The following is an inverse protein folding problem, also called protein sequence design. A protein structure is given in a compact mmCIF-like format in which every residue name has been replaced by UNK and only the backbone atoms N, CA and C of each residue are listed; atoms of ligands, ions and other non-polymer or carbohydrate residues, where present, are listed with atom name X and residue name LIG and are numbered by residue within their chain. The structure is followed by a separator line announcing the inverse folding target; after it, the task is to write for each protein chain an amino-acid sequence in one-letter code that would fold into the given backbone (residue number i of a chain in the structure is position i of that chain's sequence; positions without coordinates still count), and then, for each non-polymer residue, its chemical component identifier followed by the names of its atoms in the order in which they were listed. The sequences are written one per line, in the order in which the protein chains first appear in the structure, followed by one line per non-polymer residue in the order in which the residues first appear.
data_IF_631696966311
#
_entry.id   IF_631696966311
#
_cell.length_a   1.000
_cell.length_b   1.000
_cell.length_c   1.000
_cell.angle_alpha   90.00
_cell.angle_beta   90.00
_cell.angle_gamma   90.00
#
_symmetry.space_group_name_H-M   'P 1'
#
loop_
_entity.id
_entity.type
_entity.pdbx_description
1 polymer ?
#
# COMPACT_ATOMS: atom_id res chain seq x y z
N UNK A 1 10.04 -46.36 -65.89
CA UNK A 1 10.13 -44.75 -65.73
C UNK A 1 8.96 -44.55 -64.14
N UNK A 2 9.42 -45.47 -63.76
CA UNK A 2 8.72 -45.81 -61.85
C UNK A 2 10.03 -44.77 -61.14
N UNK A 3 11.16 -45.14 -61.36
CA UNK A 3 12.00 -44.48 -60.14
C UNK A 3 11.70 -43.26 -60.06
N UNK A 4 12.20 -42.67 -61.16
CA UNK A 4 12.27 -40.83 -61.24
C UNK A 4 11.04 -40.36 -60.39
N UNK A 5 9.73 -40.98 -60.26
CA UNK A 5 8.86 -40.73 -60.04
C UNK A 5 8.99 -41.12 -58.11
N UNK A 6 9.60 -42.32 -57.83
CA UNK A 6 8.90 -42.04 -55.91
C UNK A 6 10.64 -41.16 -55.61
N UNK A 7 11.43 -41.25 -56.46
CA UNK A 7 12.62 -40.39 -56.11
C UNK A 7 12.18 -38.79 -55.64
N UNK A 8 11.31 -38.43 -56.77
CA UNK A 8 10.21 -36.89 -56.27
C UNK A 8 10.11 -37.02 -55.43
N UNK A 9 8.82 -38.10 -55.50
CA UNK A 9 8.05 -38.18 -54.04
C UNK A 9 8.91 -37.81 -52.30
N UNK A 10 9.91 -38.97 -52.69
CA UNK A 10 10.93 -38.55 -51.37
C UNK A 10 11.33 -37.29 -50.97
N UNK A 11 12.41 -36.72 -51.96
CA UNK A 11 12.49 -35.27 -52.01
C UNK A 11 11.18 -34.44 -51.65
N UNK A 12 10.25 -34.63 -51.98
CA UNK A 12 8.65 -33.61 -51.66
C UNK A 12 8.88 -34.03 -49.81
N UNK A 13 8.58 -35.10 -49.31
CA UNK A 13 8.18 -35.53 -48.24
C UNK A 13 9.82 -35.03 -47.36
N UNK A 14 11.08 -35.26 -47.83
CA UNK A 14 11.82 -34.45 -47.28
C UNK A 14 12.00 -32.87 -46.77
N UNK A 15 10.92 -32.55 -47.91
CA UNK A 15 11.12 -31.34 -47.75
C UNK A 15 9.95 -30.36 -46.86
N UNK A 16 8.56 -31.22 -47.08
CA UNK A 16 7.64 -31.16 -46.07
C UNK A 16 8.32 -31.42 -44.58
N UNK A 17 8.63 -32.15 -44.35
CA UNK A 17 9.60 -32.31 -42.78
C UNK A 17 10.25 -31.28 -42.48
N UNK A 18 11.35 -30.63 -43.35
CA UNK A 18 11.94 -29.74 -43.35
C UNK A 18 11.13 -28.71 -42.71
N UNK A 19 10.38 -28.35 -43.77
CA UNK A 19 9.08 -27.08 -43.48
C UNK A 19 8.69 -26.79 -42.08
N UNK A 20 7.57 -28.13 -41.97
CA UNK A 20 7.59 -28.72 -40.56
C UNK A 20 8.45 -28.39 -39.22
N UNK A 21 9.72 -28.45 -39.43
CA UNK A 21 10.46 -28.32 -38.52
C UNK A 21 11.01 -26.78 -38.22
N UNK A 22 10.97 -25.96 -39.11
CA UNK A 22 11.22 -24.68 -39.51
C UNK A 22 9.98 -23.82 -38.45
N UNK A 23 8.76 -24.33 -38.94
CA UNK A 23 7.41 -23.77 -38.31
C UNK A 23 7.27 -23.93 -37.09
N UNK A 24 7.70 -25.22 -36.61
CA UNK A 24 7.93 -25.59 -35.02
C UNK A 24 8.38 -24.85 -34.77
N UNK A 25 10.28 -24.51 -34.81
CA UNK A 25 10.93 -23.67 -34.56
C UNK A 25 10.31 -22.18 -34.23
N UNK A 26 9.83 -21.88 -35.58
CA UNK A 26 9.21 -20.49 -35.39
C UNK A 26 8.20 -20.27 -34.28
N UNK A 27 7.46 -21.07 -34.15
CA UNK A 27 6.18 -21.02 -32.69
C UNK A 27 6.75 -20.72 -31.88
N UNK A 28 7.74 -21.92 -31.23
CA UNK A 28 8.78 -21.65 -30.17
C UNK A 28 9.39 -20.49 -30.13
N UNK A 29 9.99 -19.77 -30.85
CA UNK A 29 10.58 -18.42 -31.04
C UNK A 29 9.15 -17.22 -30.85
N UNK A 30 8.43 -17.18 -31.04
CA UNK A 30 7.39 -16.45 -31.40
C UNK A 30 6.64 -16.87 -29.32
N UNK A 31 6.46 -17.77 -28.77
CA UNK A 31 6.02 -18.18 -27.93
C UNK A 31 7.53 -17.23 -26.48
N UNK A 32 8.81 -17.64 -26.79
CA UNK A 32 9.23 -16.76 -26.19
C UNK A 32 9.54 -15.30 -25.85
N UNK A 33 9.38 -14.84 -27.63
CA UNK A 33 9.14 -13.42 -27.30
C UNK A 33 7.87 -12.83 -26.45
N UNK A 34 6.85 -13.61 -26.59
CA UNK A 34 5.65 -13.57 -25.85
C UNK A 34 6.17 -13.35 -24.04
N UNK A 35 6.51 -14.53 -23.83
CA UNK A 35 7.13 -14.49 -22.53
C UNK A 35 7.88 -13.41 -22.44
N UNK A 36 8.90 -12.96 -23.27
CA UNK A 36 9.99 -11.74 -22.62
C UNK A 36 9.57 -10.49 -23.29
N UNK A 37 8.16 -10.41 -23.67
CA UNK A 37 7.42 -8.85 -23.54
C UNK A 37 6.50 -8.95 -22.49
N UNK A 38 6.18 -9.95 -21.44
CA UNK A 38 5.24 -9.98 -20.60
C UNK A 38 6.77 -9.12 -19.42
N UNK A 39 7.84 -10.12 -19.53
CA UNK A 39 8.55 -10.10 -18.21
C UNK A 39 9.31 -8.03 -18.53
N UNK A 40 9.91 -7.87 -19.77
CA UNK A 40 9.88 -6.18 -19.68
C UNK A 40 8.41 -5.48 -19.29
N UNK A 41 7.64 -5.84 -19.66
CA UNK A 41 6.14 -5.22 -19.21
C UNK A 41 6.23 -4.79 -17.56
N UNK A 42 6.56 -6.04 -16.70
CA UNK A 42 6.81 -5.99 -15.69
C UNK A 42 8.10 -5.44 -14.92
N UNK A 43 8.91 -5.54 -15.77
CA UNK A 43 10.18 -4.92 -14.96
C UNK A 43 10.07 -3.25 -15.38
N UNK A 44 9.32 -3.07 -16.26
CA UNK A 44 8.79 -1.53 -16.76
C UNK A 44 7.66 -1.00 -15.27
N UNK A 45 6.77 -1.78 -14.64
CA UNK A 45 5.97 -1.54 -13.96
C UNK A 45 6.92 -1.61 -12.22
N UNK A 46 8.19 -2.46 -12.13
CA UNK A 46 8.46 -2.30 -11.21
C UNK A 46 9.53 -1.11 -11.00
N UNK A 47 10.11 -0.80 -12.18
CA UNK A 47 11.24 0.38 -12.56
C UNK A 47 9.66 1.81 -11.86
N UNK A 48 8.91 1.74 -12.53
CA UNK A 48 7.94 2.95 -12.31
C UNK A 48 7.29 2.86 -10.37
N UNK A 49 7.42 2.38 -10.46
CA UNK A 49 7.05 1.66 -8.96
C UNK A 49 8.24 2.51 -7.64
N UNK A 50 9.58 1.92 -7.75
CA UNK A 50 10.63 2.34 -7.55
C UNK A 50 10.50 3.79 -7.52
N UNK A 51 10.36 4.39 -8.62
CA UNK A 51 10.94 6.04 -9.25
C UNK A 51 9.58 6.53 -8.15
N UNK A 52 8.39 6.08 -8.61
CA UNK A 52 7.39 6.58 -7.55
C UNK A 52 7.68 6.80 -6.28
N UNK A 53 8.34 5.61 -5.35
CA UNK A 53 9.18 5.33 -4.13
C UNK A 53 10.08 6.73 -3.80
N UNK A 54 11.20 6.97 -4.84
CA UNK A 54 12.27 7.58 -5.06
C UNK A 54 11.86 9.37 -5.06
N UNK A 55 10.71 9.48 -5.82
CA UNK A 55 9.99 10.85 -5.67
C UNK A 55 8.93 11.17 -4.62
N UNK A 56 8.52 9.83 -3.87
CA UNK A 56 8.08 10.38 -2.68
C UNK A 56 9.40 10.11 -1.26
N UNK A 57 10.75 9.73 -1.49
CA UNK A 57 11.58 10.29 -0.73
C UNK A 57 12.04 11.35 -0.63
N UNK A 58 12.13 11.53 -1.77
CA UNK A 58 12.89 13.12 -2.38
C UNK A 58 12.01 14.40 -1.46
N UNK A 59 10.63 13.90 -1.33
CA UNK A 59 9.47 15.05 -0.62
C UNK A 59 9.26 14.20 0.59
N UNK A 60 10.02 13.31 0.95
CA UNK A 60 10.32 13.79 2.62
C UNK A 60 11.86 14.10 2.89
N UNK A 61 12.43 13.79 2.26
CA UNK A 61 13.66 14.16 2.43
C UNK A 61 14.03 15.98 2.38
N UNK A 62 13.27 16.33 1.28
CA UNK A 62 12.76 17.88 1.73
C UNK A 62 11.81 18.63 2.23
N UNK A 63 11.25 17.87 2.75
CA UNK A 63 10.75 18.45 4.31
C UNK A 63 11.60 18.14 5.38
N UNK A 64 11.99 19.30 5.89
CA UNK A 64 12.57 20.06 6.70
C UNK A 64 12.22 19.24 7.92
N UNK A 65 12.42 18.23 8.51
CA UNK A 65 11.90 17.84 9.69
C UNK A 65 10.39 18.60 10.50
N UNK A 66 9.59 18.19 9.56
CA UNK A 66 8.10 17.97 10.18
C UNK A 66 8.21 16.87 10.95
N UNK A 67 8.81 17.38 12.53
CA UNK A 67 9.53 16.85 13.48
C UNK A 67 8.87 15.43 14.02
N UNK A 68 9.80 14.34 14.03
CA UNK A 68 9.56 13.78 15.03
C UNK A 68 8.36 14.15 16.26
N UNK A 69 7.27 12.53 16.74
CA UNK A 69 6.03 13.20 17.27
C UNK A 69 5.87 14.12 18.34
N UNK A 70 5.15 15.47 17.68
CA UNK A 70 5.04 16.53 18.46
C UNK A 70 5.49 16.50 20.13
N UNK A 71 6.42 17.23 20.60
CA UNK A 71 6.28 16.81 22.56
C UNK A 71 4.76 16.79 23.10
N UNK A 72 4.84 15.88 23.63
CA UNK A 72 3.28 15.51 24.89
C UNK A 72 2.56 16.93 24.76
N UNK A 73 3.33 17.96 25.29
CA UNK A 73 2.62 19.56 25.26
C UNK A 73 2.08 19.95 23.69
N UNK A 74 2.66 19.41 22.47
CA UNK A 74 2.29 20.01 21.26
C UNK A 74 1.17 19.67 20.73
N UNK A 75 0.63 17.91 21.89
CA UNK A 75 -0.56 17.30 21.27
C UNK A 75 -1.69 17.65 22.49
N UNK A 76 -1.27 18.41 23.38
CA UNK A 76 -2.29 18.49 24.42
C UNK A 76 -3.44 19.46 23.44
N UNK A 77 -3.01 20.76 23.07
CA UNK A 77 -4.10 21.25 22.27
C UNK A 77 -3.88 21.15 20.95
N UNK A 78 -3.76 19.85 20.57
CA UNK A 78 -4.39 19.32 19.30
C UNK A 78 -5.85 19.09 19.32
N UNK A 79 -6.44 20.08 17.78
CA UNK A 79 -8.03 19.39 17.78
C UNK A 79 -8.22 17.62 17.35
N UNK A 80 -9.54 17.71 18.10
CA UNK A 80 -9.95 16.22 18.14
C UNK A 80 -10.01 15.73 16.85
N UNK A 81 -10.64 17.02 15.73
CA UNK A 81 -10.97 16.52 14.20
C UNK A 81 -9.53 16.08 13.95
N UNK A 82 -8.45 16.59 14.13
CA UNK A 82 -7.19 15.98 13.78
C UNK A 82 -6.94 14.25 13.89
N UNK A 83 -7.41 14.28 15.29
CA UNK A 83 -6.34 12.77 15.74
C UNK A 83 -7.72 11.64 15.43
N UNK A 84 -8.84 11.69 15.98
CA UNK A 84 -10.19 11.33 15.67
C UNK A 84 -10.83 11.38 14.28
N UNK A 85 -10.82 12.28 13.76
CA UNK A 85 -11.13 12.47 12.14
C UNK A 85 -12.37 12.55 12.54
N UNK A 86 -13.61 13.33 11.71
CA UNK A 86 -14.90 13.86 11.38
C UNK A 86 -15.38 12.84 10.98
N UNK A 87 -16.98 12.78 12.28
CA UNK A 87 -17.54 11.79 12.33
C UNK A 87 -18.40 11.72 13.68
N UNK A 88 -19.41 10.59 13.63
CA UNK A 88 -20.49 10.58 14.98
C UNK A 88 -19.61 10.96 16.14
N UNK A 89 -17.97 10.09 16.66
CA UNK A 89 -17.33 10.25 17.86
C UNK A 89 -17.33 11.50 17.75
N UNK A 90 -16.71 12.31 17.38
CA UNK A 90 -16.61 13.48 17.44
C UNK A 90 -17.36 14.93 17.84
N UNK A 91 -18.89 14.45 16.91
CA UNK A 91 -19.84 15.10 17.25
C UNK A 91 -20.47 14.67 19.09
N UNK A 92 -20.32 13.35 19.76
CA UNK A 92 -20.38 13.33 21.04
C UNK A 92 -19.19 13.78 22.04
N UNK A 93 -18.52 13.65 21.35
CA UNK A 93 -17.30 14.48 22.29
C UNK A 93 -17.37 16.02 22.36
N UNK A 94 -17.64 16.58 21.08
CA UNK A 94 -17.45 17.85 21.55
C UNK A 94 -19.22 18.21 22.06
N UNK A 95 -19.89 17.62 21.98
CA UNK A 95 -21.32 17.49 23.20
C UNK A 95 -20.71 17.36 24.56
N UNK A 96 -19.73 16.99 24.80
CA UNK A 96 -19.46 16.97 26.43
C UNK A 96 -18.36 18.22 26.55
N UNK A 97 -18.07 19.10 25.72
CA UNK A 97 -17.36 20.35 25.40
C UNK A 97 -15.59 19.62 25.43
N UNK A 98 -15.29 18.83 24.73
CA UNK A 98 -14.04 18.22 24.72
C UNK A 98 -14.00 18.14 23.34
N UNK A 99 -12.69 19.19 23.48
CA UNK A 99 -12.81 19.83 22.12
C UNK A 99 -10.79 19.33 21.38
N UNK A 100 -9.98 19.41 22.49
CA UNK A 100 -9.15 18.83 22.06
C UNK A 100 -8.22 17.77 22.69
N UNK A 101 -7.22 16.92 22.77
CA UNK A 101 -6.82 15.60 22.91
C UNK A 101 -6.44 15.42 24.22
N UNK A 102 -6.07 16.81 24.95
CA UNK A 102 -5.32 16.84 26.54
C UNK A 102 -6.96 17.10 27.26
N UNK A 103 -7.78 17.42 26.81
CA UNK A 103 -8.91 17.41 27.49
C UNK A 103 -9.43 16.28 27.55
N UNK A 104 -9.71 15.41 26.37
CA UNK A 104 -9.90 13.87 26.68
C UNK A 104 -8.97 13.16 27.33
N UNK A 105 -7.61 13.40 27.19
CA UNK A 105 -6.51 12.77 28.29
C UNK A 105 -6.99 12.89 29.71
N UNK A 106 -7.03 14.17 29.83
CA UNK A 106 -7.46 14.39 31.27
C UNK A 106 -9.31 13.73 32.00
N UNK A 107 -9.77 13.54 30.93
CA UNK A 107 -11.25 13.33 31.29
C UNK A 107 -10.85 11.53 31.80
N UNK A 108 -10.17 10.71 30.91
CA UNK A 108 -10.09 9.40 30.58
C UNK A 108 -9.66 8.98 31.60
N UNK A 109 -8.45 9.63 32.29
CA UNK A 109 -7.28 9.91 33.22
C UNK A 109 -8.27 10.35 34.65
N UNK A 110 -9.30 11.12 34.76
CA UNK A 110 -10.16 10.97 35.98
C UNK A 110 -10.97 9.95 36.10
N UNK A 111 -10.91 8.67 35.27
CA UNK A 111 -11.36 7.32 35.78
C UNK A 111 -12.71 7.80 34.69
N UNK A 112 -13.34 8.52 34.43
CA UNK A 112 -14.84 8.47 33.39
C UNK A 112 -14.47 7.38 32.39
N UNK A 113 -15.70 7.05 32.58
CA UNK A 113 -15.84 6.06 31.20
C UNK A 113 -16.36 6.39 30.37
N UNK A 114 -15.47 6.69 29.29
CA UNK A 114 -16.43 6.85 27.58
C UNK A 114 -17.79 6.35 27.15
N UNK A 115 -17.73 5.30 27.72
CA UNK A 115 -19.37 3.82 27.06
C UNK A 115 -20.60 4.80 28.03
N UNK A 116 -19.85 5.43 29.59
CA UNK A 116 -21.06 5.56 30.45
C UNK A 116 -21.41 6.98 30.44
N UNK A 117 -20.64 8.21 30.30
CA UNK A 117 -20.72 9.30 30.37
C UNK A 117 -20.77 10.01 29.02
N UNK A 118 -19.86 9.40 27.97
CA UNK A 118 -20.24 10.07 26.41
C UNK A 118 -21.08 9.23 25.34
N UNK A 119 -21.28 8.14 25.84
CA UNK A 119 -22.40 7.32 24.69
C UNK A 119 -21.87 6.84 23.70
N UNK A 120 -20.49 6.32 23.91
CA UNK A 120 -19.86 5.90 23.15
C UNK A 120 -20.21 4.22 22.91
N UNK A 121 -19.82 3.33 21.66
CA UNK A 121 -20.32 2.09 21.67
C UNK A 121 -18.42 1.32 22.34
N UNK A 122 -18.37 0.33 21.96
CA UNK A 122 -16.81 -0.72 22.63
C UNK A 122 -15.99 0.28 21.42
N UNK A 123 -16.23 -0.63 20.33
CA UNK A 123 -15.62 0.13 19.15
C UNK A 123 -14.89 1.66 18.71
N UNK A 124 -16.02 2.29 19.17
CA UNK A 124 -15.82 4.01 19.70
C UNK A 124 -15.10 4.16 20.48
N UNK A 125 -15.16 3.71 21.35
CA UNK A 125 -14.26 3.36 22.57
C UNK A 125 -12.96 3.52 22.39
N UNK A 126 -12.69 2.09 21.72
CA UNK A 126 -11.25 1.86 21.54
C UNK A 126 -10.61 2.71 20.62
N UNK A 127 -11.44 3.58 19.51
CA UNK A 127 -10.20 4.56 18.45
C UNK A 127 -10.09 5.79 19.51
N UNK A 128 -10.93 6.07 20.49
CA UNK A 128 -10.02 7.40 21.18
C UNK A 128 -9.67 6.84 22.22
N UNK A 129 -9.10 5.61 22.87
CA UNK A 129 -8.11 5.06 23.32
C UNK A 129 -6.99 4.92 22.63
N UNK A 130 -6.67 4.67 21.57
CA UNK A 130 -5.85 4.61 20.44
C UNK A 130 -5.00 6.25 19.94
N UNK A 131 -6.02 6.91 19.38
CA UNK A 131 -6.06 8.30 20.14
C UNK A 131 -5.38 9.05 21.34
N UNK A 132 -6.11 8.66 22.35
CA UNK A 132 -5.11 8.89 23.74
C UNK A 132 -4.04 8.28 23.85
N UNK A 133 -3.42 6.98 23.54
CA UNK A 133 -2.42 6.44 23.54
C UNK A 133 -0.89 6.80 22.96
N UNK A 134 -1.66 7.61 21.62
CA UNK A 134 -0.61 8.78 20.70
C UNK A 134 -0.53 10.09 21.73
N UNK A 135 -1.24 10.17 22.37
CA UNK A 135 -0.59 11.33 23.74
C UNK A 135 -0.04 11.11 24.66
N UNK A 136 -0.42 9.44 25.58
CA UNK A 136 0.51 8.90 26.25
C UNK A 136 1.82 8.68 25.88
N UNK A 137 2.13 8.49 24.81
CA UNK A 137 3.43 7.75 23.90
C UNK A 137 4.27 6.86 25.27
N UNK A 138 4.16 5.35 24.92
CA UNK A 138 4.96 4.61 25.22
C UNK A 138 6.61 4.74 24.21
N UNK A 139 6.94 5.78 23.94
CA UNK A 139 8.02 6.18 23.04
C UNK A 139 8.23 7.09 22.74
N UNK A 140 8.82 7.60 24.10
CA UNK A 140 9.61 8.66 24.27
C UNK A 140 10.94 7.89 23.60
N UNK A 141 11.35 8.11 22.72
CA UNK A 141 12.84 8.04 22.41
C UNK A 141 14.12 8.24 22.98
N UNK A 142 13.89 8.60 23.95
CA UNK A 142 14.64 9.04 25.06
C UNK A 142 15.08 8.10 26.43
N UNK A 143 14.70 6.71 26.16
CA UNK A 143 14.80 5.49 26.92
C UNK A 143 16.31 4.65 26.56
#
# INVERSE_FOLDING_TARGET
MSDGIERSLDIIRAWEKHREGIEFELEQVKRRAKMLRADIDYAGQQIRKAIKCDESQQLLDGMEDVGYPPSRSSWRDAPLEVVVGKGPILDKLKAKSLTTLGELADFTQSGNSLISHIGLTEHQEHVVQEACNTYWGTHDADA
#
